data_IF_074526249951
#
_entry.id   IF_074526249951
#
_cell.length_a   1.000
_cell.length_b   1.000
_cell.length_c   1.000
_cell.angle_alpha   90.00
_cell.angle_beta   90.00
_cell.angle_gamma   90.00
#
_symmetry.space_group_name_H-M   'P 1'
#
loop_
_entity.id
_entity.type
_entity.pdbx_description
1 polymer ?
#
# COMPACT_ATOMS: atom_id res chain seq x y z
N UNK A 1 16.52 -7.43 36.01
CA UNK A 1 15.43 -6.14 35.78
C UNK A 1 14.74 -6.50 34.39
N UNK A 2 13.58 -7.02 34.53
CA UNK A 2 12.89 -7.86 33.87
C UNK A 2 12.26 -6.19 32.54
N UNK A 3 12.75 -5.85 31.79
CA UNK A 3 12.20 -4.78 30.89
C UNK A 3 10.66 -4.98 30.49
N UNK A 4 9.96 -4.41 31.02
CA UNK A 4 8.30 -4.33 30.93
C UNK A 4 8.02 -3.89 29.76
N UNK A 5 8.16 -4.85 28.54
CA UNK A 5 7.04 -4.71 27.19
C UNK A 5 6.15 -3.77 27.18
N UNK A 6 6.19 -2.53 27.01
CA UNK A 6 4.85 -2.07 27.38
C UNK A 6 4.02 -2.18 26.10
N UNK A 7 3.12 -2.64 26.29
CA UNK A 7 2.06 -2.35 24.65
C UNK A 7 1.76 -1.18 24.11
N UNK A 8 1.82 -1.20 22.90
CA UNK A 8 1.67 0.34 22.26
C UNK A 8 -0.23 0.39 22.08
N UNK A 9 -0.44 1.33 22.88
CA UNK A 9 -1.63 1.73 23.16
C UNK A 9 -2.17 2.68 21.81
N UNK A 10 -1.29 3.03 21.09
CA UNK A 10 -2.10 3.68 19.70
C UNK A 10 -1.03 3.30 18.85
N UNK A 11 -1.78 2.96 17.30
CA UNK A 11 -1.73 2.46 16.41
C UNK A 11 -2.22 3.46 15.19
N UNK A 12 -0.84 4.15 14.52
CA UNK A 12 -1.07 5.02 13.25
C UNK A 12 -1.62 4.40 11.94
N UNK A 13 -2.57 4.52 11.68
CA UNK A 13 -3.09 4.19 10.40
C UNK A 13 -2.76 5.45 8.93
N UNK A 14 -1.85 5.31 8.15
CA UNK A 14 -1.31 6.39 7.09
C UNK A 14 -1.97 5.51 5.74
N UNK A 15 -2.67 7.49 5.04
CA UNK A 15 -2.89 6.67 3.72
C UNK A 15 -1.43 6.58 2.32
N UNK A 16 -2.04 5.66 1.83
CA UNK A 16 -0.73 5.80 0.68
C UNK A 16 -0.81 5.72 -0.47
N UNK A 17 -0.72 6.55 -1.48
CA UNK A 17 -0.94 6.52 -3.04
C UNK A 17 -0.11 5.87 -3.41
N UNK A 18 -0.35 4.98 -4.32
CA UNK A 18 0.67 4.03 -4.61
C UNK A 18 0.12 4.02 -6.25
N UNK A 19 1.39 4.65 -7.52
CA UNK A 19 1.20 5.12 -8.62
C UNK A 19 1.87 3.70 -9.01
N UNK A 20 1.03 2.95 -10.04
CA UNK A 20 2.15 1.49 -10.88
C UNK A 20 1.54 2.08 -12.27
N UNK A 21 2.50 0.87 -13.21
CA UNK A 21 1.97 0.33 -14.38
C UNK A 21 1.96 -1.12 -14.68
N UNK A 22 0.78 -1.52 -15.70
CA UNK A 22 0.53 -3.30 -15.87
C UNK A 22 0.18 -2.90 -17.53
N UNK A 23 0.60 -3.85 -17.78
CA UNK A 23 -0.18 -4.49 -19.09
C UNK A 23 -1.07 -5.10 -19.44
N UNK A 24 -2.14 -4.72 -20.04
CA UNK A 24 -3.34 -5.02 -20.51
C UNK A 24 -3.87 -6.65 -20.88
N UNK A 25 -4.20 -7.84 -20.47
CA UNK A 25 -4.19 -9.01 -21.41
C UNK A 25 -4.93 -8.57 -23.06
N UNK A 26 -5.56 -7.68 -23.34
CA UNK A 26 -6.55 -7.64 -24.55
C UNK A 26 -5.59 -6.90 -25.63
N UNK A 27 -4.42 -5.98 -24.98
CA UNK A 27 -3.99 -5.18 -26.24
C UNK A 27 -2.73 -5.22 -25.81
N UNK A 28 -1.92 -5.49 -24.79
CA UNK A 28 -0.38 -5.35 -24.85
C UNK A 28 0.02 -3.87 -24.35
N UNK A 29 -0.95 -3.30 -24.45
CA UNK A 29 -0.59 -1.79 -24.05
C UNK A 29 -0.50 -1.48 -22.34
N UNK A 30 0.44 -0.74 -22.20
CA UNK A 30 1.17 -0.49 -21.21
C UNK A 30 0.21 0.69 -20.26
N UNK A 31 -0.52 0.70 -19.18
CA UNK A 31 -1.16 1.60 -18.48
C UNK A 31 -0.47 2.14 -17.06
N UNK A 32 -0.83 3.12 -16.75
CA UNK A 32 -0.36 4.04 -15.95
C UNK A 32 -1.82 4.02 -14.48
N UNK A 33 -1.54 3.39 -13.38
CA UNK A 33 -3.04 3.82 -12.44
C UNK A 33 -2.59 3.91 -11.59
N UNK A 34 -3.27 4.99 -10.79
CA UNK A 34 -3.20 4.78 -9.30
C UNK A 34 -4.33 4.33 -7.80
N UNK A 35 -4.27 3.50 -7.39
CA UNK A 35 -4.35 3.12 -6.24
C UNK A 35 -4.35 3.57 -4.59
N UNK A 36 -5.03 4.02 -3.90
CA UNK A 36 -4.82 4.10 -2.37
C UNK A 36 -5.15 3.09 -2.22
N UNK A 37 -4.12 2.89 -0.46
CA UNK A 37 -4.28 1.90 0.55
C UNK A 37 -3.77 2.75 1.94
N UNK A 38 -4.54 2.11 2.85
CA UNK A 38 -4.52 2.84 3.73
C UNK A 38 -3.13 1.46 4.84
N UNK A 39 -2.36 1.87 5.88
CA UNK A 39 -1.83 1.11 6.03
C UNK A 39 -0.85 1.62 7.32
N UNK A 40 -0.09 1.14 7.91
CA UNK A 40 0.78 1.63 9.06
C UNK A 40 2.28 2.07 8.76
N UNK A 41 2.38 1.44 7.52
CA UNK A 41 3.73 1.97 7.02
C UNK A 41 3.67 1.55 5.72
N UNK A 42 5.03 2.70 4.80
CA UNK A 42 4.81 2.50 3.40
C UNK A 42 5.59 1.14 2.98
N UNK A 43 6.97 0.64 4.08
CA UNK A 43 7.40 -0.77 3.08
C UNK A 43 6.56 -1.81 3.39
N UNK A 44 5.00 -2.01 4.29
CA UNK A 44 3.70 -2.92 4.20
C UNK A 44 2.89 -2.44 3.67
N UNK A 45 2.51 -0.78 3.21
CA UNK A 45 1.82 -0.67 2.23
C UNK A 45 1.99 -1.47 0.75
N UNK A 46 3.45 -1.17 0.19
CA UNK A 46 3.88 -1.71 -0.54
C UNK A 46 3.83 -3.24 -0.84
N UNK A 47 4.27 -3.98 -0.12
CA UNK A 47 4.12 -5.52 0.15
C UNK A 47 2.79 -6.41 0.03
N UNK A 48 1.51 -5.80 1.04
CA UNK A 48 0.38 -5.54 0.83
C UNK A 48 -0.75 -5.28 -0.51
N UNK A 49 0.51 -3.77 -1.11
CA UNK A 49 -0.30 -3.55 -2.99
C UNK A 49 0.53 -4.55 -3.48
N UNK A 50 1.79 -4.85 -3.74
CA UNK A 50 1.98 -6.48 -4.56
C UNK A 50 1.05 -7.69 -4.42
N UNK A 51 1.01 -7.91 -3.16
CA UNK A 51 0.06 -9.26 -2.74
C UNK A 51 -1.72 -9.01 -3.45
N UNK A 52 -1.89 -7.86 -3.38
CA UNK A 52 -3.53 -7.52 -3.99
C UNK A 52 -2.89 -7.53 -5.25
N UNK A 53 -1.99 -6.89 -5.96
CA UNK A 53 -1.69 -6.65 -7.23
C UNK A 53 -1.61 -8.22 -8.19
N UNK A 54 -0.69 -9.12 -7.49
CA UNK A 54 -1.08 -10.16 -8.13
C UNK A 54 -2.28 -10.82 -8.37
N UNK A 55 -3.26 -10.73 -8.01
CA UNK A 55 -5.01 -10.79 -7.62
C UNK A 55 -5.46 -10.44 -8.78
N UNK A 56 -5.09 -9.70 -9.12
CA UNK A 56 -5.72 -8.72 -10.63
C UNK A 56 -5.75 -9.40 -12.13
N UNK A 57 -7.20 -9.48 -12.54
CA UNK A 57 -7.22 -10.89 -13.39
C UNK A 57 -6.57 -9.85 -14.90
N UNK A 58 -6.88 -8.78 -14.51
CA UNK A 58 -6.79 -8.23 -15.64
C UNK A 58 -5.28 -6.90 -16.27
N UNK A 59 -4.62 -7.36 -14.97
CA UNK A 59 -3.44 -6.20 -14.97
C UNK A 59 -2.45 -7.16 -14.81
N UNK A 60 -1.34 -7.45 -15.97
CA UNK A 60 -0.09 -8.28 -16.45
C UNK A 60 0.89 -7.25 -15.42
N UNK A 61 2.29 -8.06 -15.26
CA UNK A 61 3.21 -7.68 -15.00
C UNK A 61 3.47 -5.98 -14.73
N UNK A 62 2.83 -6.01 -13.64
CA UNK A 62 2.83 -4.95 -12.36
C UNK A 62 3.50 -4.57 -12.13
N UNK A 63 4.15 -3.21 -12.27
CA UNK A 63 5.20 -2.23 -11.58
C UNK A 63 4.81 -1.25 -11.15
N UNK A 64 5.73 -0.85 -10.13
CA UNK A 64 4.72 0.21 -8.79
C UNK A 64 5.87 1.17 -9.14
N UNK A 65 5.18 2.62 -9.75
CA UNK A 65 6.15 3.21 -9.87
C UNK A 65 6.67 4.66 -9.14
N UNK A 66 6.06 4.90 -8.09
CA UNK A 66 5.93 5.67 -6.63
C UNK A 66 4.96 5.61 -6.28
N UNK A 67 4.95 5.83 -4.46
CA UNK A 67 4.33 5.51 -3.19
C UNK A 67 4.54 6.90 -2.32
N UNK A 68 3.43 7.71 -2.69
CA UNK A 68 3.45 8.72 -1.56
C UNK A 68 2.49 8.37 -0.24
N UNK A 69 2.90 9.37 0.53
CA UNK A 69 1.91 9.04 2.18
C UNK A 69 0.82 10.52 1.57
N UNK A 70 -0.26 10.11 1.89
CA UNK A 70 -1.31 11.14 1.89
C UNK A 70 -1.29 12.06 3.73
N UNK A 71 -0.53 12.77 3.68
CA UNK A 71 -0.51 13.29 5.09
C UNK A 71 -1.84 13.82 5.60
N UNK A 72 -2.66 14.17 5.14
CA UNK A 72 -3.89 14.95 5.22
C UNK A 72 -4.97 13.54 5.83
N UNK A 73 -4.56 12.30 5.96
CA UNK A 73 -5.78 11.21 6.31
C UNK A 73 -4.89 10.34 6.87
N UNK A 74 -4.13 10.64 8.12
CA UNK A 74 -4.10 9.49 9.55
C UNK A 74 -5.19 9.72 10.44
N UNK A 75 -5.45 8.19 10.76
CA UNK A 75 -6.30 8.03 11.59
C UNK A 75 -5.57 7.30 12.71
N UNK A 76 -5.74 7.30 13.66
CA UNK A 76 -5.18 6.84 14.89
C UNK A 76 -6.34 5.99 15.22
N UNK A 77 -5.50 5.00 16.07
CA UNK A 77 -6.83 3.89 16.49
C UNK A 77 -6.24 3.85 17.97
N UNK A 78 -6.69 4.00 18.89
CA UNK A 78 -6.50 3.66 20.54
C UNK A 78 -6.74 2.23 20.64
N UNK A 79 -5.90 1.77 21.07
CA UNK A 79 -6.25 0.03 21.32
C UNK A 79 -7.10 -0.41 22.63
#
# INVERSE_FOLDING_TARGET
>A
MDEIKRIPTKLEIKEFLITFEYETWKGHHRKIDKRRIKHVDLELARKEFKRVANKFRTAFNVQILNVEEIKENKQEIVL
#
